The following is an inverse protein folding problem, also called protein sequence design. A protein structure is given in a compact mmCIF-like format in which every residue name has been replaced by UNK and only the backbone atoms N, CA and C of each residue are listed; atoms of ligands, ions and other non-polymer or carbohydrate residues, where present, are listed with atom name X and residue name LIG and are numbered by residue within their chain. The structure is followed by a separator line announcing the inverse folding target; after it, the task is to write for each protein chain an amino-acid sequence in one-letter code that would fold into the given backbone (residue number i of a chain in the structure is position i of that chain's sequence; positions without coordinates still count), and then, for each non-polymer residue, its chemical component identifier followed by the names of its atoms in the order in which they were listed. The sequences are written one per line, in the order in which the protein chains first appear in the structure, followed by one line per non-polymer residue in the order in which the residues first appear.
data_IF_016571848424
#
_entry.id   IF_016571848424
#
_cell.length_a   1.000
_cell.length_b   1.000
_cell.length_c   1.000
_cell.angle_alpha   90.00
_cell.angle_beta   90.00
_cell.angle_gamma   90.00
#
_symmetry.space_group_name_H-M   'P 1'
#
loop_
_entity.id
_entity.type
_entity.pdbx_description
1 polymer ?
#
# COMPACT_ATOMS: atom_id res chain seq x y z
N UNK A 1 10.68 5.73 20.21
CA UNK A 1 11.46 5.71 19.08
C UNK A 1 12.35 6.65 18.70
N UNK A 2 12.21 7.66 18.61
CA UNK A 2 13.12 8.30 18.12
C UNK A 2 14.68 8.38 18.70
N UNK A 3 14.79 7.64 20.32
CA UNK A 3 15.90 7.31 20.62
C UNK A 3 16.58 5.74 20.39
N UNK A 4 15.26 5.02 19.71
CA UNK A 4 15.68 3.59 18.88
C UNK A 4 16.68 4.34 17.61
N UNK A 5 16.06 5.02 16.60
CA UNK A 5 17.01 5.10 15.84
C UNK A 5 18.30 5.54 15.97
N UNK A 6 18.25 6.53 16.87
CA UNK A 6 19.93 7.11 17.27
C UNK A 6 20.33 6.09 17.55
N UNK A 7 19.92 4.76 18.55
CA UNK A 7 20.55 3.62 18.57
C UNK A 7 20.86 2.95 17.37
N UNK A 8 20.12 2.72 16.35
CA UNK A 8 20.07 1.93 15.24
C UNK A 8 21.51 2.23 14.26
N UNK A 9 21.24 3.16 14.30
CA UNK A 9 22.84 3.88 13.30
C UNK A 9 24.08 3.50 14.22
N UNK A 10 24.23 3.34 15.58
CA UNK A 10 25.03 3.29 15.98
C UNK A 10 25.77 1.91 15.67
N UNK A 11 24.75 0.37 15.28
CA UNK A 11 24.60 -1.05 15.50
C UNK A 11 25.40 -0.63 14.07
N UNK A 12 26.52 -2.13 13.59
CA UNK A 12 26.91 -1.49 12.19
C UNK A 12 26.00 -2.52 11.52
N UNK A 13 25.24 -3.25 11.54
CA UNK A 13 24.83 -3.92 10.67
C UNK A 13 23.37 -3.42 10.68
N UNK A 14 22.86 -3.10 11.40
CA UNK A 14 21.25 -1.91 11.14
C UNK A 14 21.63 -1.31 10.11
N UNK A 15 22.67 -0.22 10.62
CA UNK A 15 23.17 0.69 9.95
C UNK A 15 23.45 0.45 8.49
N UNK A 16 24.06 -1.02 8.05
CA UNK A 16 24.61 -1.36 6.73
C UNK A 16 23.02 -1.09 5.89
N UNK A 17 22.21 -2.34 6.83
CA UNK A 17 20.37 -2.17 6.58
C UNK A 17 19.95 -1.69 5.89
N UNK A 18 19.80 -0.20 6.40
CA UNK A 18 19.21 1.17 6.89
C UNK A 18 19.59 1.62 5.19
N UNK A 19 21.18 2.19 5.23
CA UNK A 19 21.38 2.39 4.11
C UNK A 19 21.76 1.94 2.83
N UNK A 20 21.50 0.48 2.73
CA UNK A 20 21.34 -0.43 1.61
C UNK A 20 19.53 -0.07 0.85
N UNK A 21 18.99 -0.18 2.10
CA UNK A 21 17.17 0.19 2.07
C UNK A 21 17.30 2.09 1.35
N UNK A 22 17.98 2.69 1.64
CA UNK A 22 17.70 4.18 1.54
C UNK A 22 18.69 4.53 -0.26
N UNK A 23 19.61 3.54 -0.49
CA UNK A 23 20.31 3.33 -1.94
C UNK A 23 19.18 2.98 -2.96
N UNK A 24 18.81 1.96 -2.53
CA UNK A 24 17.42 1.55 -3.34
C UNK A 24 16.16 2.23 -3.31
N UNK A 25 15.83 3.12 -2.26
CA UNK A 25 14.72 4.23 -2.61
C UNK A 25 15.57 5.16 -3.05
N UNK A 26 16.59 5.61 -3.64
CA UNK A 26 17.34 6.48 -4.52
C UNK A 26 17.62 6.23 -5.96
N UNK A 27 17.93 4.73 -6.18
CA UNK A 27 17.85 4.13 -7.30
C UNK A 27 16.50 3.89 -7.77
N UNK A 28 14.93 3.28 -7.36
CA UNK A 28 13.74 3.66 -7.40
C UNK A 28 13.24 5.56 -7.93
N UNK A 29 13.59 6.29 -7.34
CA UNK A 29 14.00 7.45 -7.59
C UNK A 29 14.52 7.99 -9.03
N UNK A 30 15.46 7.74 -8.99
CA UNK A 30 15.97 7.52 -10.03
C UNK A 30 15.24 7.55 -11.66
N UNK A 31 14.84 6.07 -11.75
CA UNK A 31 14.17 5.34 -12.77
C UNK A 31 13.10 5.92 -12.97
N UNK A 32 12.25 6.29 -11.98
CA UNK A 32 10.89 7.21 -12.50
C UNK A 32 11.26 8.89 -12.31
N UNK A 33 12.01 8.96 -13.01
CA UNK A 33 12.37 10.71 -13.82
C UNK A 33 12.88 10.11 -15.08
N UNK A 34 13.81 9.02 -15.45
CA UNK A 34 13.99 8.73 -16.84
C UNK A 34 12.48 8.60 -17.87
N UNK A 35 12.68 9.29 -19.08
CA UNK A 35 11.61 9.47 -19.80
C UNK A 35 11.44 7.78 -20.26
N UNK A 36 10.26 7.08 -20.73
CA UNK A 36 10.30 5.90 -21.93
C UNK A 36 11.13 6.42 -23.41
N UNK A 37 11.76 5.48 -23.75
CA UNK A 37 12.07 6.20 -25.34
C UNK A 37 10.80 5.60 -26.07
N UNK A 38 10.75 7.08 -26.88
CA UNK A 38 9.87 7.59 -27.73
C UNK A 38 8.70 8.21 -27.68
N UNK A 39 9.04 8.52 -25.95
CA UNK A 39 7.78 10.06 -25.66
C UNK A 39 9.13 11.51 -25.31
N UNK A 40 8.33 12.66 -25.85
CA UNK A 40 8.71 13.87 -26.03
C UNK A 40 9.06 14.54 -24.54
N UNK A 41 10.21 14.47 -24.15
CA UNK A 41 10.22 15.09 -22.64
C UNK A 41 9.83 16.53 -22.52
N UNK A 42 9.88 17.04 -23.38
CA UNK A 42 9.78 18.57 -23.62
C UNK A 42 8.22 18.89 -23.61
N UNK A 43 7.35 18.01 -24.78
CA UNK A 43 6.14 18.32 -24.87
C UNK A 43 5.06 18.36 -23.11
N UNK A 44 5.64 16.84 -22.52
CA UNK A 44 5.21 16.32 -21.59
C UNK A 44 5.62 17.56 -20.30
N UNK A 45 6.82 18.02 -20.00
CA UNK A 45 6.57 19.08 -19.22
C UNK A 45 5.92 20.49 -19.92
N UNK A 46 6.05 20.52 -20.41
CA UNK A 46 4.93 21.99 -20.90
C UNK A 46 3.32 21.44 -20.76
N UNK A 47 3.17 20.02 -21.01
CA UNK A 47 1.49 19.44 -20.44
C UNK A 47 1.59 19.36 -19.48
N UNK A 48 2.27 18.97 -18.57
CA UNK A 48 2.39 19.13 -17.02
C UNK A 48 1.84 20.31 -16.80
N UNK A 49 2.83 21.55 -17.10
CA UNK A 49 3.00 22.82 -16.17
C UNK A 49 1.50 23.51 -16.45
N UNK A 50 0.56 23.37 -17.36
CA UNK A 50 -0.70 23.52 -17.58
C UNK A 50 -1.98 22.70 -17.33
N UNK A 51 -1.35 21.25 -16.70
CA UNK A 51 -2.58 20.14 -16.77
C UNK A 51 -2.98 20.49 -14.99
N UNK A 52 -4.08 20.55 -15.51
CA UNK A 52 -4.97 20.12 -13.86
C UNK A 52 -5.57 18.95 -13.93
N UNK A 53 -4.29 18.12 -13.02
CA UNK A 53 -4.31 16.63 -13.04
C UNK A 53 -5.14 15.92 -11.56
N UNK A 54 -6.42 16.36 -12.23
CA UNK A 54 -7.45 15.63 -11.20
C UNK A 54 -8.37 14.02 -11.52
N UNK A 55 -8.80 13.86 -10.50
CA UNK A 55 -9.16 12.81 -10.55
C UNK A 55 -8.71 11.01 -9.94
N UNK A 56 -8.72 10.31 -10.96
CA UNK A 56 -8.19 8.66 -10.76
C UNK A 56 -7.03 8.59 -11.29
N UNK A 57 -6.34 9.42 -12.23
CA UNK A 57 -5.05 9.67 -12.48
C UNK A 57 -4.22 10.51 -11.94
N UNK A 58 -4.38 11.47 -11.28
CA UNK A 58 -3.84 12.03 -10.05
C UNK A 58 -3.78 10.84 -8.75
N UNK A 59 -4.77 9.66 -8.43
CA UNK A 59 -4.14 9.15 -7.33
C UNK A 59 -3.27 8.27 -8.07
N UNK A 60 -3.13 7.58 -9.00
CA UNK A 60 -2.48 6.66 -9.83
C UNK A 60 -0.48 7.18 -9.61
N UNK A 61 -0.59 8.35 -10.15
CA UNK A 61 0.35 9.64 -10.35
C UNK A 61 0.72 9.23 -8.60
N UNK A 62 0.36 9.79 -7.72
CA UNK A 62 0.62 9.58 -6.99
C UNK A 62 1.49 8.22 -5.76
N UNK A 63 0.88 7.21 -6.53
CA UNK A 63 1.32 5.71 -6.32
C UNK A 63 2.70 5.11 -6.96
N UNK A 64 2.75 6.11 -7.81
CA UNK A 64 3.84 6.08 -8.86
C UNK A 64 4.83 7.16 -8.88
N UNK A 65 4.73 8.07 -8.13
CA UNK A 65 5.72 9.20 -7.47
C UNK A 65 6.13 10.55 -8.41
N UNK A 66 4.76 10.44 -9.59
CA UNK A 66 5.14 11.23 -10.28
C UNK A 66 5.56 10.72 -11.85
N UNK A 67 6.14 8.93 -11.70
CA UNK A 67 6.64 8.40 -12.72
C UNK A 67 5.30 8.50 -13.74
N UNK A 68 3.96 8.23 -13.68
CA UNK A 68 3.02 8.08 -14.46
C UNK A 68 2.84 8.85 -15.77
N UNK A 69 2.62 10.89 -14.62
CA UNK A 69 2.56 11.63 -15.98
C UNK A 69 3.71 11.74 -16.96
N UNK A 70 5.18 11.78 -16.32
CA UNK A 70 5.94 11.54 -17.01
C UNK A 70 6.59 10.60 -17.98
N UNK A 71 5.46 9.37 -18.17
CA UNK A 71 5.92 8.70 -18.37
C UNK A 71 6.82 7.90 -18.57
N UNK A 72 7.81 7.99 -17.87
CA UNK A 72 9.01 7.01 -17.21
C UNK A 72 9.15 5.74 -17.57
N UNK A 73 10.24 5.05 -17.29
CA UNK A 73 10.58 3.79 -17.47
C UNK A 73 9.68 3.33 -16.35
N UNK A 74 9.36 3.77 -14.88
CA UNK A 74 8.78 3.47 -13.73
C UNK A 74 7.51 3.93 -14.01
N UNK A 75 6.88 4.40 -15.03
CA UNK A 75 5.26 5.07 -15.16
C UNK A 75 4.34 4.13 -14.23
N UNK A 76 4.32 2.67 -14.82
CA UNK A 76 3.48 2.01 -13.71
C UNK A 76 3.67 1.63 -12.41
N UNK A 77 4.79 1.89 -12.00
CA UNK A 77 5.17 2.00 -10.63
C UNK A 77 4.95 0.61 -9.68
N UNK A 78 4.43 -0.01 -9.21
CA UNK A 78 4.53 -1.10 -7.80
C UNK A 78 2.90 -1.64 -8.50
N UNK A 79 2.30 -0.68 -8.74
CA UNK A 79 0.74 -0.67 -9.03
C UNK A 79 0.54 -2.50 -9.89
N UNK A 80 1.34 -2.52 -10.52
CA UNK A 80 0.71 -4.46 -11.71
C UNK A 80 1.10 -5.70 -10.53
N UNK A 81 2.19 -5.33 -9.33
CA UNK A 81 2.72 -6.08 -8.44
C UNK A 81 2.10 -6.14 -7.61
N UNK A 82 1.07 -5.02 -6.96
CA UNK A 82 -0.16 -5.01 -5.89
C UNK A 82 -1.06 -5.93 -6.46
N UNK A 83 -1.16 -5.78 -7.45
CA UNK A 83 -2.56 -6.00 -8.40
C UNK A 83 -2.62 -8.17 -8.15
N UNK A 84 -1.10 -8.33 -8.76
CA UNK A 84 -1.12 -9.61 -8.81
C UNK A 84 -0.99 -10.41 -7.49
N UNK A 85 -0.30 -9.92 -6.68
CA UNK A 85 -0.55 -10.14 -5.37
C UNK A 85 -1.89 -10.34 -4.68
N UNK A 86 -2.83 -9.52 -4.73
CA UNK A 86 -4.33 -9.49 -4.35
C UNK A 86 -5.39 -10.53 -5.10
N UNK A 87 -4.58 -10.97 -6.49
CA UNK A 87 -5.27 -11.90 -7.28
C UNK A 87 -4.65 -13.05 -6.37
N UNK A 88 -3.40 -13.57 -6.40
CA UNK A 88 -2.62 -14.32 -6.04
C UNK A 88 -3.25 -14.77 -4.66
N UNK A 89 -3.60 -14.18 -3.35
CA UNK A 89 -4.44 -14.04 -2.45
C UNK A 89 -5.73 -14.40 -2.39
N UNK A 90 -6.30 -14.03 -2.85
CA UNK A 90 -7.95 -14.15 -3.34
C UNK A 90 -7.34 -15.78 -3.84
N UNK A 91 -7.31 -16.40 -4.88
CA UNK A 91 -6.80 -17.41 -5.48
C UNK A 91 -6.50 -18.35 -4.28
N UNK A 92 -5.89 -18.03 -3.27
CA UNK A 92 -5.36 -18.97 -1.78
C UNK A 92 -6.38 -19.06 -1.17
N UNK A 93 -7.86 -18.28 -1.32
CA UNK A 93 -8.68 -18.66 -0.19
C UNK A 93 -9.77 -19.29 -1.40
N UNK A 94 -9.48 -19.77 -2.55
CA UNK A 94 -10.82 -20.07 -3.50
C UNK A 94 -10.28 -21.33 -4.21
N UNK A 95 -8.92 -21.52 -4.29
CA UNK A 95 -8.57 -22.78 -5.01
C UNK A 95 -7.45 -23.42 -3.90
N UNK A 96 -8.47 -24.60 -3.49
CA UNK A 96 -7.52 -25.96 -2.28
C UNK A 96 -6.11 -26.17 -2.35
N UNK A 97 -5.84 -25.92 -4.02
CA UNK A 97 -3.82 -26.80 -4.18
C UNK A 97 -3.22 -25.38 -3.71
N UNK A 98 -3.77 -23.62 -4.03
CA UNK A 98 -2.79 -22.58 -3.30
C UNK A 98 -2.84 -22.62 -1.79
N UNK A 99 -4.20 -22.85 -1.00
CA UNK A 99 -3.97 -23.16 0.54
C UNK A 99 -3.17 -24.39 0.58
N UNK A 100 -3.04 -25.60 0.39
CA UNK A 100 -2.18 -27.01 0.42
C UNK A 100 -0.68 -25.79 0.13
N UNK A 101 -0.39 -25.39 -0.72
CA UNK A 101 0.99 -24.68 -0.86
C UNK A 101 1.09 -23.32 0.35
N UNK A 102 0.07 -22.80 0.70
CA UNK A 102 0.60 -21.78 1.57
C UNK A 102 0.66 -22.86 3.18
N UNK A 103 -0.04 -23.77 3.62
CA UNK A 103 0.50 -25.07 4.26
C UNK A 103 1.86 -25.48 4.15
N UNK A 104 2.49 -25.40 2.76
CA UNK A 104 3.42 -26.18 3.04
C UNK A 104 4.67 -25.44 3.42
N UNK A 105 4.72 -24.12 4.24
CA UNK A 105 5.22 -23.27 4.87
C UNK A 105 6.32 -22.50 3.81
N UNK A 106 7.58 -21.88 3.96
CA UNK A 106 8.51 -21.41 2.92
C UNK A 106 8.71 -22.21 1.58
N UNK A 107 8.33 -23.15 1.71
CA UNK A 107 8.30 -23.73 0.04
C UNK A 107 7.47 -23.44 -0.47
N UNK A 108 6.29 -23.76 -0.33
CA UNK A 108 4.76 -23.12 -1.02
C UNK A 108 4.79 -21.64 -1.10
N UNK A 109 5.16 -20.96 -0.18
CA UNK A 109 5.07 -19.63 -0.58
C UNK A 109 5.99 -18.88 -1.25
N UNK A 110 6.90 -19.66 -1.06
CA UNK A 110 8.23 -19.06 -2.66
C UNK A 110 7.39 -19.84 -3.84
N UNK A 111 6.90 -20.97 -4.05
CA UNK A 111 5.66 -21.11 -5.33
C UNK A 111 4.48 -19.72 -5.35
N UNK A 112 4.29 -19.35 -4.78
CA UNK A 112 3.41 -18.61 -4.83
C UNK A 112 3.77 -17.32 -4.91
N UNK A 113 4.82 -16.80 -4.48
CA UNK A 113 5.36 -15.30 -4.95
C UNK A 113 5.89 -15.68 -6.79
N UNK A 114 6.38 -17.11 -7.04
CA UNK A 114 6.69 -16.87 -8.59
C UNK A 114 5.73 -17.14 -9.33
N UNK A 115 4.22 -17.72 -8.59
CA UNK A 115 2.85 -17.11 -9.88
C UNK A 115 2.47 -15.73 -9.34
N UNK A 116 2.77 -14.78 -8.73
CA UNK A 116 2.51 -13.75 -8.43
C UNK A 116 3.77 -12.43 -9.34
N UNK A 117 4.81 -13.36 -9.65
CA UNK A 117 5.58 -12.33 -10.97
C UNK A 117 5.41 -12.66 -11.61
N UNK A 118 5.13 -14.34 -12.55
CA UNK A 118 4.62 -14.16 -13.76
C UNK A 118 3.08 -13.20 -13.81
N UNK A 119 2.10 -13.28 -13.02
CA UNK A 119 1.25 -12.03 -13.35
C UNK A 119 0.92 -10.78 -13.78
N UNK A 120 2.28 -10.88 -12.66
CA UNK A 120 2.67 -9.48 -12.83
C UNK A 120 3.34 -8.79 -13.96
N UNK A 121 4.09 -9.54 -14.74
CA UNK A 121 4.30 -9.61 -15.94
C UNK A 121 3.42 -9.27 -16.81
N UNK A 122 2.44 -10.50 -16.79
CA UNK A 122 1.41 -10.36 -17.86
C UNK A 122 0.36 -8.77 -17.46
N UNK A 123 0.17 -8.52 -16.52
CA UNK A 123 -0.59 -7.46 -16.25
C UNK A 123 0.34 -6.15 -16.49
N UNK A 124 1.47 -6.36 -16.32
CA UNK A 124 2.27 -4.85 -16.58
C UNK A 124 2.08 -4.55 -18.12
N UNK A 125 2.64 -5.39 -19.24
CA UNK A 125 2.26 -5.55 -20.35
C UNK A 125 0.63 -5.23 -20.80
N UNK A 126 -0.50 -5.19 -20.28
CA UNK A 126 -2.01 -5.55 -20.46
C UNK A 126 -1.92 -3.64 -20.08
N UNK A 127 -1.53 -3.22 -18.66
CA UNK A 127 -1.34 -1.94 -18.33
C UNK A 127 -0.62 -0.84 -19.15
N UNK A 128 0.68 -1.45 -19.76
CA UNK A 128 1.64 -0.43 -19.99
C UNK A 128 0.92 -0.14 -21.94
N UNK A 129 0.25 -1.29 -22.48
CA UNK A 129 -0.42 -1.01 -24.06
C UNK A 129 -1.56 -0.34 -23.78
N UNK A 130 -2.62 -0.24 -22.66
CA UNK A 130 -3.55 0.77 -22.60
C UNK A 130 -2.73 2.09 -22.12
N UNK A 131 -2.01 2.46 -21.13
CA UNK A 131 -1.37 3.20 -21.16
C UNK A 131 -0.92 4.73 -21.75
N UNK A 132 -0.13 3.64 -23.29
CA UNK A 132 0.42 3.94 -24.32
C UNK A 132 -0.96 4.03 -25.40
N UNK A 133 -2.30 3.86 -25.69
CA UNK A 133 -2.95 3.96 -25.98
C UNK A 133 -3.81 4.95 -25.97
N UNK A 134 -3.88 5.12 -24.52
CA UNK A 134 -4.48 6.56 -24.23
C UNK A 134 -3.34 8.13 -24.17
N UNK A 135 -2.63 7.65 -24.43
CA UNK A 135 -1.26 8.56 -24.28
C UNK A 135 -1.25 8.94 -26.09
N UNK A 136 -1.02 8.21 -26.77
CA UNK A 136 -1.53 8.38 -28.17
C UNK A 136 -2.83 9.46 -28.84
N UNK A 137 -3.49 9.50 -27.97
CA UNK A 137 -4.44 10.24 -28.14
C UNK A 137 -4.53 12.12 -27.56
N UNK A 138 -4.19 12.69 -27.96
CA UNK A 138 -4.08 13.95 -27.62
C UNK A 138 -5.03 14.57 -26.88
N UNK A 139 -5.06 15.54 -26.14
CA UNK A 139 -5.85 15.73 -25.16
C UNK A 139 -6.64 14.74 -24.14
N UNK A 140 -6.34 13.44 -24.23
CA UNK A 140 -6.73 12.55 -22.81
C UNK A 140 -6.14 12.62 -21.47
N UNK A 141 -4.77 12.51 -21.82
CA UNK A 141 -3.90 12.33 -20.49
C UNK A 141 -3.99 13.98 -19.94
N UNK A 142 -3.81 14.91 -20.62
CA UNK A 142 -3.56 16.08 -20.50
C UNK A 142 -4.52 17.19 -21.17
N UNK A 143 -5.72 16.92 -20.68
CA UNK A 143 -7.12 17.63 -21.42
C UNK A 143 -6.73 19.06 -22.01
N UNK A 144 -6.05 20.01 -21.30
CA UNK A 144 -5.93 21.25 -21.82
C UNK A 144 -4.38 21.52 -23.04
N UNK A 145 -3.81 19.89 -23.47
CA UNK A 145 -2.85 20.15 -24.14
C UNK A 145 -2.67 19.41 -25.05
N UNK A 146 -2.46 19.86 -26.13
CA UNK A 146 -3.05 19.84 -27.50
C UNK A 146 -1.28 19.12 -28.48
N UNK A 147 -0.29 19.26 -27.69
CA UNK A 147 1.15 18.57 -28.21
C UNK A 147 0.55 17.25 -28.17
N UNK A 148 1.66 16.46 -29.41
CA UNK A 148 1.64 15.05 -29.11
C UNK A 148 2.67 14.70 -28.46
N UNK A 149 2.23 13.94 -27.05
CA UNK A 149 3.27 13.35 -26.56
C UNK A 149 4.43 12.66 -26.63
N UNK A 150 3.59 11.31 -27.95
CA UNK A 150 4.38 10.40 -28.54
C UNK A 150 3.99 10.35 -30.18
N UNK A 151 5.32 11.70 -30.61
CA UNK A 151 5.21 11.90 -31.74
C UNK A 151 5.43 11.13 -32.42
N UNK A 152 5.98 9.61 -32.68
CA UNK A 152 6.60 9.05 -33.82
C UNK A 152 5.70 7.20 -33.33
N UNK A 153 4.63 7.10 -33.73
CA UNK A 153 3.26 5.89 -33.48
C UNK A 153 3.94 4.77 -34.15
N UNK A 154 5.17 4.44 -34.77
CA UNK A 154 5.57 3.43 -35.55
C UNK A 154 5.01 2.48 -35.03
N UNK A 155 5.08 1.37 -35.37
CA UNK A 155 4.95 -0.15 -34.35
C UNK A 155 6.05 -0.95 -33.93
N UNK A 156 7.16 0.11 -34.27
CA UNK A 156 8.51 -0.82 -33.69
C UNK A 156 8.58 0.02 -32.32
N UNK A 157 8.52 1.21 -32.25
CA UNK A 157 8.35 2.53 -31.28
C UNK A 157 7.35 1.68 -29.75
N UNK A 158 5.89 1.74 -30.21
CA UNK A 158 5.29 1.05 -29.77
C UNK A 158 5.14 -0.50 -28.64
N UNK A 159 5.87 -1.24 -29.44
CA UNK A 159 6.83 -2.17 -29.29
C UNK A 159 7.35 -2.41 -28.14
N UNK A 160 8.54 -1.62 -28.55
CA UNK A 160 9.54 -0.52 -27.43
C UNK A 160 9.34 0.06 -25.99
N UNK A 161 7.99 0.46 -26.42
CA UNK A 161 7.54 1.34 -25.24
C UNK A 161 7.00 0.71 -23.67
N UNK A 162 6.15 0.04 -24.71
CA UNK A 162 5.54 -1.63 -23.66
C UNK A 162 6.93 -2.28 -23.14
N UNK A 163 7.77 -3.01 -24.12
CA UNK A 163 8.51 -3.95 -23.52
C UNK A 163 9.44 -2.86 -22.00
N UNK A 164 9.96 -1.83 -22.12
CA UNK A 164 10.47 -0.91 -21.53
C UNK A 164 9.90 -0.38 -20.28
N UNK A 165 9.07 -0.13 -20.17
CA UNK A 165 7.83 -0.23 -19.41
C UNK A 165 7.56 -1.40 -18.07
N UNK A 166 7.36 -2.75 -19.42
CA UNK A 166 7.18 -4.07 -18.17
C UNK A 166 8.84 -4.12 -17.85
N UNK A 167 9.86 -4.29 -18.46
CA UNK A 167 10.77 -4.32 -18.07
C UNK A 167 10.84 -3.40 -16.59
N UNK A 168 10.74 -1.75 -16.56
CA UNK A 168 10.73 -1.21 -15.76
C UNK A 168 10.28 -1.80 -14.40
N UNK A 169 8.88 -2.17 -14.65
CA UNK A 169 7.81 -2.73 -13.68
C UNK A 169 8.80 -4.08 -12.66
N UNK A 170 9.05 -4.80 -13.75
CA UNK A 170 9.96 -5.85 -12.61
C UNK A 170 11.49 -5.81 -12.58
N UNK A 171 12.18 -4.80 -12.67
CA UNK A 171 13.18 -4.47 -11.62
C UNK A 171 12.75 -3.52 -10.43
N UNK A 172 11.10 -2.83 -10.24
CA UNK A 172 10.54 -2.08 -9.45
C UNK A 172 10.61 -3.47 -8.45
N UNK A 173 9.86 -4.46 -9.04
CA UNK A 173 9.52 -5.54 -8.03
C UNK A 173 10.74 -6.24 -7.87
N UNK A 174 12.21 -6.49 -8.23
CA UNK A 174 12.91 -6.87 -7.75
C UNK A 174 13.60 -5.98 -6.52
N UNK A 175 13.72 -4.54 -6.81
CA UNK A 175 14.18 -3.96 -6.01
C UNK A 175 13.20 -4.24 -4.63
N UNK A 176 12.29 -4.28 -4.79
CA UNK A 176 11.06 -4.07 -3.50
C UNK A 176 11.66 -5.56 -3.17
N UNK A 177 11.68 -6.83 -3.59
CA UNK A 177 12.30 -8.25 -2.71
C UNK A 177 13.59 -8.07 -2.47
N UNK A 178 14.85 -7.27 -3.25
CA UNK A 178 15.63 -7.13 -2.48
C UNK A 178 15.46 -6.45 -1.12
N UNK A 179 14.85 -5.25 -0.50
CA UNK A 179 14.63 -4.59 0.53
C UNK A 179 14.15 -5.36 1.47
N UNK A 180 12.85 -6.49 1.27
CA UNK A 180 12.75 -7.03 1.82
C UNK A 180 13.98 -8.28 2.64
N UNK A 181 14.34 -8.66 1.38
CA UNK A 181 15.51 -9.60 1.68
C UNK A 181 17.10 -9.42 2.61
N UNK A 182 17.16 -8.29 2.31
CA UNK A 182 18.28 -7.38 2.77
C UNK A 182 18.70 -6.02 3.25
N UNK A 183 17.23 -5.52 3.34
CA UNK A 183 17.17 -4.34 3.98
C UNK A 183 16.20 -4.60 5.30
N UNK A 184 15.21 -2.95 5.49
CA UNK A 184 14.41 -2.83 6.53
C UNK A 184 13.01 -3.04 6.40
N UNK A 185 12.24 -3.90 6.50
CA UNK A 185 11.08 -3.35 6.98
C UNK A 185 9.97 -4.46 5.02
N UNK A 186 9.01 -4.26 4.58
CA UNK A 186 8.55 -4.84 4.00
C UNK A 186 9.08 -3.82 2.60
N UNK A 187 9.79 -4.41 1.78
CA UNK A 187 10.24 -3.38 0.56
C UNK A 187 9.55 -3.18 -0.41
N UNK A 188 8.12 -3.40 -0.69
CA UNK A 188 7.23 -2.84 -1.53
C UNK A 188 6.62 -1.83 -0.55
N UNK A 189 6.04 -1.84 0.36
CA UNK A 189 5.31 -0.68 1.58
C UNK A 189 6.40 -0.11 1.89
N UNK A 190 7.47 -0.12 1.26
CA UNK A 190 8.40 1.10 1.49
C UNK A 190 8.79 1.85 0.08
N UNK A 191 8.70 1.07 -1.10
CA UNK A 191 8.99 1.81 -2.49
C UNK A 191 7.55 2.49 -2.49
N UNK A 192 6.28 1.74 -2.04
CA UNK A 192 5.03 2.87 -2.00
C UNK A 192 5.40 4.39 -1.26
N UNK A 193 5.72 4.40 0.37
CA UNK A 193 5.83 5.01 0.69
C UNK A 193 7.01 6.18 0.09
N UNK A 194 7.80 5.84 -0.48
CA UNK A 194 8.85 6.69 -1.11
C UNK A 194 8.22 7.43 -2.30
N UNK A 195 7.43 6.73 -2.99
CA UNK A 195 6.67 7.52 -4.45
C UNK A 195 5.67 8.43 -3.54
N UNK A 196 5.02 8.15 -2.59
CA UNK A 196 4.00 8.92 -1.90
C UNK A 196 4.92 10.07 -1.33
N UNK A 197 6.07 9.80 -0.34
CA UNK A 197 6.49 10.56 0.28
C UNK A 197 7.43 12.11 -0.25
N UNK A 198 7.95 11.19 -1.93
CA UNK A 198 8.57 12.18 -2.36
C UNK A 198 8.00 13.31 -3.67
N UNK A 199 6.05 12.80 -3.52
CA UNK A 199 5.51 14.12 -4.11
C UNK A 199 5.23 15.33 -2.78
N UNK A 200 5.00 15.10 -1.83
CA UNK A 200 4.73 15.98 -0.76
C UNK A 200 5.48 17.21 -0.39
N UNK A 201 6.90 17.42 -0.34
CA UNK A 201 7.23 18.57 -1.08
C UNK A 201 6.68 19.42 -1.63
N UNK A 202 6.81 18.66 -2.93
CA UNK A 202 6.21 19.57 -4.13
C UNK A 202 5.03 20.06 -4.64
N UNK A 203 4.15 18.90 -3.88
CA UNK A 203 2.48 19.37 -3.37
C UNK A 203 2.04 20.64 -2.48
N UNK A 204 2.89 20.91 -1.61
CA UNK A 204 3.20 21.64 -0.34
C UNK A 204 3.45 22.61 -0.32
N UNK A 205 4.22 22.78 -1.55
CA UNK A 205 5.37 24.58 -1.93
C UNK A 205 3.93 24.81 -3.07
N UNK A 206 3.31 23.63 -4.11
CA UNK A 206 2.27 24.45 -5.15
C UNK A 206 0.97 25.38 -3.98
N UNK A 207 0.73 24.61 -3.23
CA UNK A 207 -0.39 25.12 -2.70
C UNK A 207 0.13 26.70 -1.88
N UNK A 208 1.61 26.86 -1.26
CA UNK A 208 2.02 27.80 -0.99
C UNK A 208 1.59 29.33 -1.62
N UNK A 209 2.44 28.75 -3.44
CA UNK A 209 2.43 29.61 -4.34
C UNK A 209 1.11 29.83 -4.81
N UNK A 210 -0.05 29.31 -4.60
CA UNK A 210 -1.51 29.42 -5.31
C UNK A 210 -2.16 30.50 -4.16
N UNK A 211 -2.09 30.01 -2.94
CA UNK A 211 -3.27 30.21 -1.89
C UNK A 211 -2.61 30.92 -0.62
N UNK A 212 -0.57 31.22 -0.73
CA UNK A 212 -0.32 31.98 0.04
C UNK A 212 0.07 31.27 0.97
N UNK A 213 0.61 32.31 2.29
CA UNK A 213 1.38 31.59 3.44
C UNK A 213 0.28 31.15 4.64
N UNK A 214 -0.67 31.42 4.84
CA UNK A 214 -2.07 31.58 5.73
C UNK A 214 -2.56 29.80 4.81
N UNK A 215 -3.14 29.89 4.27
CA UNK A 215 -3.58 28.71 3.79
C UNK A 215 -2.33 27.62 3.71
N UNK A 216 -1.06 27.40 3.63
CA UNK A 216 0.24 26.66 3.70
C UNK A 216 -0.02 26.37 5.21
N UNK A 217 0.08 27.17 6.25
CA UNK A 217 0.13 27.05 7.69
C UNK A 217 -0.94 26.20 8.08
N UNK A 218 -2.49 26.74 7.66
CA UNK A 218 -3.56 26.24 8.09
C UNK A 218 -3.85 24.11 7.60
N UNK A 219 -3.08 23.79 6.32
CA UNK A 219 -3.25 22.56 5.73
C UNK A 219 -2.09 21.90 6.66
N UNK A 220 -0.86 22.87 6.62
CA UNK A 220 0.02 22.10 7.67
C UNK A 220 -0.64 21.80 8.78
N UNK A 221 -1.24 22.22 9.84
CA UNK A 221 -1.56 22.05 11.26
C UNK A 221 -2.38 20.94 10.83
N UNK A 222 -3.60 21.22 9.91
CA UNK A 222 -4.61 19.70 9.92
C UNK A 222 -4.07 18.76 9.54
N UNK A 223 -2.74 18.88 8.49
CA UNK A 223 -2.44 17.47 7.97
C UNK A 223 -1.47 17.31 9.44
N UNK A 224 -0.77 17.42 10.20
CA UNK A 224 -0.06 17.12 11.65
C UNK A 224 -0.94 16.35 12.52
N UNK A 225 -2.21 17.42 12.56
CA UNK A 225 -3.45 16.67 13.32
C UNK A 225 -3.84 15.49 12.73
N UNK A 226 -3.78 15.08 11.51
CA UNK A 226 -4.71 14.25 10.67
C UNK A 226 -3.45 12.83 10.97
N UNK A 227 -2.29 13.21 11.20
CA UNK A 227 -1.36 12.46 10.96
C UNK A 227 -1.30 11.86 12.88
N UNK A 228 -1.29 12.83 13.77
CA UNK A 228 -1.21 12.20 15.12
C UNK A 228 -2.71 11.31 15.76
N UNK A 229 -3.86 11.82 14.66
CA UNK A 229 -4.97 10.72 14.82
C UNK A 229 -4.57 9.47 14.14
N UNK A 230 -4.39 9.22 13.35
CA UNK A 230 -4.00 7.76 12.41
C UNK A 230 -2.80 7.30 13.31
N UNK A 231 -1.95 7.93 13.73
CA UNK A 231 -0.80 7.12 14.51
C UNK A 231 -2.02 6.65 15.69
N UNK A 232 -2.45 7.24 16.58
CA UNK A 232 -2.95 7.04 17.65
C UNK A 232 -4.28 5.98 17.02
N UNK A 233 -5.00 5.57 16.34
CA UNK A 233 -5.37 4.59 16.37
C UNK A 233 -4.86 3.52 15.41
N UNK A 234 -3.57 3.49 14.75
CA UNK A 234 -2.77 2.28 14.05
C UNK A 234 -1.86 1.62 15.48
N UNK A 235 -2.25 2.70 16.84
CA UNK A 235 -1.24 2.12 17.88
C UNK A 235 -1.97 1.18 18.91
N UNK A 236 -3.58 1.54 18.43
CA UNK A 236 -4.35 1.32 19.26
C UNK A 236 -4.73 -0.36 19.15
N UNK A 237 -4.47 -1.47 20.44
CA UNK A 237 -4.69 -2.15 20.82
C UNK A 237 -5.45 -3.23 21.71
N UNK A 238 -6.26 -3.84 21.45
CA UNK A 238 -7.05 -4.65 22.67
C UNK A 238 -6.08 -5.68 23.28
N UNK A 239 -5.48 -6.21 24.10
CA UNK A 239 -4.83 -7.07 24.87
C UNK A 239 -5.78 -7.97 25.58
N UNK A 240 -5.36 -9.38 25.12
CA UNK A 240 -6.08 -10.60 25.38
C UNK A 240 -5.20 -11.67 26.45
N UNK A 241 -4.90 -11.19 28.34
CA UNK A 241 -4.60 -11.83 28.79
C UNK A 241 -4.36 -13.37 28.32
N UNK A 242 -3.22 -13.97 28.64
CA UNK A 242 -2.74 -15.40 28.14
C UNK A 242 -1.99 -15.87 29.36
N UNK A 243 -2.04 -16.61 30.70
CA UNK A 243 -1.79 -17.58 30.87
C UNK A 243 -1.38 -19.15 30.74
N UNK A 244 -0.18 -19.27 31.24
CA UNK A 244 0.59 -20.25 30.52
C UNK A 244 0.21 -21.28 32.14
N UNK A 245 0.28 -22.60 32.33
CA UNK A 245 0.54 -23.58 33.36
C UNK A 245 1.53 -23.60 34.12
N UNK A 246 1.82 -23.47 35.40
CA UNK A 246 2.84 -23.62 35.53
C UNK A 246 3.64 -25.11 36.33
N UNK A 247 4.78 -25.24 35.13
CA UNK A 247 5.25 -26.83 35.36
C UNK A 247 5.83 -26.89 36.86
N UNK A 248 5.46 -27.68 37.92
CA UNK A 248 6.39 -28.14 38.91
C UNK A 248 7.10 -29.53 38.92
N UNK A 249 8.47 -29.15 39.15
CA UNK A 249 9.30 -30.18 38.65
C UNK A 249 10.23 -30.30 40.04
N UNK A 250 9.87 -31.54 41.53
CA UNK A 250 10.15 -31.15 42.15
C UNK A 250 10.01 -30.28 42.89
N UNK A 251 11.06 -29.41 43.92
CA UNK A 251 10.65 -28.26 44.56
C UNK A 251 10.62 -27.00 44.07
N UNK A 252 11.06 -27.28 42.52
CA UNK A 252 11.17 -25.82 41.48
C UNK A 252 9.83 -25.59 40.78
N UNK A 253 9.44 -24.48 40.82
CA UNK A 253 8.57 -24.00 39.43
C UNK A 253 9.03 -23.68 38.89
N UNK A 254 8.45 -23.76 37.65
CA UNK A 254 9.10 -23.55 35.90
C UNK A 254 8.18 -23.02 35.29
N UNK A 255 7.92 -22.04 35.13
CA UNK A 255 6.92 -20.97 34.19
C UNK A 255 6.02 -20.33 34.99
N UNK A 256 4.77 -19.60 33.70
CA UNK A 256 3.76 -19.08 35.16
C UNK A 256 3.53 -17.96 34.92
N UNK A 257 4.46 -17.39 33.62
CA UNK A 257 4.39 -16.24 33.08
C UNK A 257 3.12 -15.89 32.38
N UNK A 258 2.78 -14.49 32.89
CA UNK A 258 1.79 -13.84 32.27
C UNK A 258 2.09 -13.09 30.52
N UNK A 259 1.13 -13.75 29.81
CA UNK A 259 1.48 -12.47 28.33
C UNK A 259 0.10 -12.29 27.28
N UNK A 260 0.18 -11.94 26.86
CA UNK A 260 -0.91 -11.40 25.83
C UNK A 260 -0.72 -11.09 24.68
N UNK A 261 -2.10 -11.60 24.12
CA UNK A 261 -2.06 -11.38 22.79
C UNK A 261 -2.76 -10.02 22.41
N UNK A 262 -1.62 -9.22 21.25
CA UNK A 262 -2.56 -8.04 21.08
C UNK A 262 -3.09 -8.30 19.61
N UNK A 263 -4.11 -7.84 19.95
CA UNK A 263 -5.07 -7.57 18.64
C UNK A 263 -5.14 -6.29 18.37
N UNK A 264 -4.86 -5.84 17.30
CA UNK A 264 -4.78 -4.45 16.56
C UNK A 264 -6.03 -3.59 15.88
N UNK A 265 -6.37 -2.47 16.30
CA UNK A 265 -7.74 -2.01 16.11
C UNK A 265 -7.97 -2.00 14.60
N UNK A 266 -6.73 -1.46 13.77
CA UNK A 266 -6.70 -1.88 12.29
C UNK A 266 -5.74 -3.07 12.34
N UNK A 267 -6.34 -4.20 12.46
CA UNK A 267 -5.52 -5.28 11.98
C UNK A 267 -5.17 -5.56 10.20
N UNK A 268 -5.91 -5.19 9.63
CA UNK A 268 -5.74 -5.29 7.97
C UNK A 268 -4.83 -4.25 7.46
N UNK A 269 -4.48 -3.23 8.40
CA UNK A 269 -3.49 -2.04 8.33
C UNK A 269 -4.57 -1.14 6.81
N UNK A 270 -3.40 -0.87 5.54
CA UNK A 270 -3.79 -0.02 4.68
C UNK A 270 -3.92 -0.79 3.77
N UNK A 271 -3.94 -2.06 3.58
CA UNK A 271 -4.18 -2.94 2.35
C UNK A 271 -5.47 -2.77 1.95
N UNK A 272 -6.51 -2.87 2.50
CA UNK A 272 -7.81 -2.92 2.04
C UNK A 272 -8.03 -1.57 1.14
N UNK A 273 -7.64 -0.32 1.91
CA UNK A 273 -7.48 0.88 1.05
C UNK A 273 -7.04 0.96 -0.42
N UNK A 274 -5.74 0.15 -0.70
CA UNK A 274 -5.04 -0.55 -1.57
C UNK A 274 -5.82 -1.25 -2.72
N UNK A 275 -6.18 -2.39 -1.92
CA UNK A 275 -7.50 -3.16 -3.18
C UNK A 275 -8.44 -2.14 -3.68
N UNK A 276 -9.59 -1.57 -2.36
CA UNK A 276 -10.81 -0.61 -3.18
C UNK A 276 -10.20 0.10 -4.60
N UNK A 277 -8.74 0.62 -4.36
CA UNK A 277 -8.67 1.88 -5.15
C UNK A 277 -7.90 0.98 -6.39
N UNK A 278 -7.45 -0.24 -6.14
CA UNK A 278 -6.71 -0.95 -7.32
C UNK A 278 -8.22 -1.59 -8.08
N UNK A 279 -9.12 -2.05 -7.25
CA UNK A 279 -10.19 -2.54 -8.27
C UNK A 279 -11.38 -1.34 -8.76
N UNK A 280 -11.23 -0.04 -8.16
CA UNK A 280 -11.70 0.62 -8.89
C UNK A 280 -10.82 1.65 -10.47
N UNK A 281 -9.70 0.88 -10.38
CA UNK A 281 -9.30 1.39 -11.41
C UNK A 281 -9.48 0.76 -12.94
N UNK A 282 -10.08 -0.81 -12.61
CA UNK A 282 -10.10 -1.27 -13.75
C UNK A 282 -11.59 -0.91 -14.67
N UNK A 283 -12.45 -0.42 -14.06
CA UNK A 283 -13.66 0.19 -14.91
C UNK A 283 -12.75 1.45 -15.65
N UNK A 284 -12.13 2.04 -15.29
CA UNK A 284 -11.39 3.27 -16.03
C UNK A 284 -10.33 2.77 -17.16
N UNK A 285 -9.33 1.72 -16.74
CA UNK A 285 -9.18 0.83 -18.20
C UNK A 285 -10.07 0.83 -19.28
N UNK A 286 -10.84 -0.26 -18.73
CA UNK A 286 -12.28 -0.27 -19.90
C UNK A 286 -12.75 0.32 -20.53
N UNK A 287 -13.19 1.82 -20.28
CA UNK A 287 -13.46 2.56 -20.57
C UNK A 287 -12.62 3.42 -21.91
N UNK A 288 -11.17 3.66 -21.19
CA UNK A 288 -10.24 3.83 -21.72
C UNK A 288 -9.64 3.25 -23.12
N UNK A 289 -9.58 1.84 -22.85
CA UNK A 289 -9.29 0.92 -23.61
C UNK A 289 -10.75 0.76 -25.07
N UNK A 290 -11.82 0.73 -24.67
CA UNK A 290 -13.17 0.93 -25.62
C UNK A 290 -13.09 1.91 -26.48
N UNK A 291 -12.51 3.23 -26.27
CA UNK A 291 -12.43 4.41 -26.99
C UNK A 291 -14.24 4.97 -26.97
N UNK A 292 -14.76 4.19 -27.15
CA UNK A 292 -16.26 4.67 -27.51
C UNK A 292 -17.07 5.33 -27.12
N UNK A 293 -17.82 6.59 -27.13
CA UNK A 293 -19.18 7.29 -26.63
C UNK A 293 -20.03 6.55 -26.35
N UNK A 294 -20.08 5.29 -26.25
CA UNK A 294 -21.41 4.49 -25.82
C UNK A 294 -21.96 4.98 -24.33
N UNK A 295 -23.28 4.55 -24.18
CA UNK A 295 -23.86 5.44 -23.21
C UNK A 295 -23.28 4.88 -21.87
N UNK A 296 -22.54 3.30 -21.73
CA UNK A 296 -22.48 2.47 -20.69
C UNK A 296 -21.18 3.24 -20.47
N UNK A 297 -20.28 3.60 -21.47
CA UNK A 297 -18.82 4.18 -21.03
C UNK A 297 -19.10 5.53 -20.76
N UNK A 298 -19.72 6.32 -20.89
CA UNK A 298 -19.87 7.86 -20.47
C UNK A 298 -20.96 7.48 -19.08
N UNK A 299 -21.39 6.57 -18.94
CA UNK A 299 -22.27 6.42 -17.66
C UNK A 299 -20.95 5.67 -16.25
N UNK A 300 -20.23 5.15 -16.89
CA UNK A 300 -19.39 4.19 -16.11
C UNK A 300 -17.79 5.70 -15.83
N UNK A 301 -17.96 6.79 -17.01
CA UNK A 301 -16.67 7.49 -16.64
C UNK A 301 -17.68 8.47 -15.77
N UNK A 302 -18.54 8.64 -15.61
CA UNK A 302 -19.36 9.32 -14.86
C UNK A 302 -19.32 9.29 -13.38
N UNK A 303 -19.84 7.98 -13.13
CA UNK A 303 -20.24 7.68 -12.03
C UNK A 303 -19.00 6.69 -11.25
N UNK A 304 -17.94 6.18 -11.85
CA UNK A 304 -16.88 5.13 -11.64
C UNK A 304 -15.79 6.00 -11.55
N UNK A 305 -15.60 6.61 -12.55
CA UNK A 305 -14.22 7.52 -12.75
C UNK A 305 -13.59 8.49 -11.97
N UNK A 306 -15.29 9.08 -11.94
CA UNK A 306 -15.22 10.63 -11.15
C UNK A 306 -15.35 10.48 -9.78
N UNK A 307 -13.86 11.46 -8.97
CA UNK A 307 -14.23 10.93 -7.66
C UNK A 307 -14.93 12.29 -7.07
N UNK A 308 -15.60 13.25 -7.86
CA UNK A 308 -16.75 13.95 -7.25
C UNK A 308 -17.83 13.60 -7.24
N UNK A 309 -18.42 12.17 -7.64
CA UNK A 309 -19.40 11.97 -7.47
C UNK A 309 -19.66 10.84 -5.93
N UNK A 310 -20.78 10.93 -5.60
CA UNK A 310 -21.15 10.74 -4.48
C UNK A 310 -21.32 8.94 -4.60
N UNK A 311 -22.00 8.48 -5.44
CA UNK A 311 -21.54 7.22 -6.29
C UNK A 311 -20.17 6.87 -5.95
N UNK A 312 -18.78 7.54 -6.65
CA UNK A 312 -17.72 6.53 -6.48
C UNK A 312 -17.72 6.68 -5.43
N UNK A 313 -17.66 7.88 -3.97
CA UNK A 313 -17.52 7.65 -2.69
C UNK A 313 -18.21 6.14 -2.24
N UNK A 314 -19.32 6.11 -2.05
CA UNK A 314 -19.76 4.98 -1.99
C UNK A 314 -19.66 3.79 -2.56
N UNK A 315 -19.42 3.46 -3.03
CA UNK A 315 -18.71 1.93 -3.76
C UNK A 315 -17.23 1.94 -3.03
N UNK A 316 -16.62 2.77 -3.54
CA UNK A 316 -15.10 3.09 -2.82
C UNK A 316 -15.24 2.71 -1.10
N UNK A 317 -16.03 3.09 -0.17
CA UNK A 317 -16.62 2.87 1.19
C UNK A 317 -16.68 1.45 1.51
N UNK A 318 -17.58 1.01 0.80
CA UNK A 318 -18.34 -0.17 0.47
C UNK A 318 -16.99 -1.35 0.25
N UNK A 319 -16.48 -1.27 -0.49
CA UNK A 319 -15.25 -2.10 -0.95
C UNK A 319 -14.11 -1.78 -0.27
N UNK A 320 -13.75 -0.70 0.73
CA UNK A 320 -12.96 -0.75 1.34
C UNK A 320 -13.69 -1.65 3.06
N UNK A 321 -14.79 -1.66 3.52
CA UNK A 321 -15.07 -2.28 4.00
C UNK A 321 -15.30 -3.97 4.28
N UNK A 322 -15.89 -4.05 2.77
CA UNK A 322 -15.31 -5.53 1.94
C UNK A 322 -14.19 -6.05 2.63
N UNK A 323 -13.45 -5.54 1.96
CA UNK A 323 -11.86 -6.09 1.98
C UNK A 323 -11.22 -5.85 3.30
N UNK A 324 -11.62 -4.80 4.50
CA UNK A 324 -11.10 -5.25 5.71
C UNK A 324 -11.89 -6.50 5.89
N UNK A 325 -12.64 -6.67 6.07
CA UNK A 325 -13.34 -8.29 7.02
C UNK A 325 -12.66 -9.25 5.77
N UNK A 326 -12.58 -8.93 5.12
CA UNK A 326 -12.22 -10.26 3.70
C UNK A 326 -10.75 -10.79 4.26
N UNK A 327 -9.76 -9.54 4.27
CA UNK A 327 -8.40 -9.46 4.57
C UNK A 327 -7.85 -10.23 6.30
N UNK A 328 -8.96 -9.59 6.96
CA UNK A 328 -9.07 -10.07 8.30
C UNK A 328 -9.01 -11.47 8.61
N UNK A 329 -10.20 -11.82 8.16
CA UNK A 329 -10.37 -13.35 7.84
C UNK A 329 -9.43 -14.17 7.12
N UNK A 330 -8.38 -13.86 6.20
CA UNK A 330 -7.64 -14.73 5.76
C UNK A 330 -6.10 -14.22 6.67
N UNK A 331 -6.08 -13.45 7.19
CA UNK A 331 -4.86 -13.68 8.02
C UNK A 331 -4.83 -13.77 9.22
N UNK A 332 -5.93 -13.80 9.71
CA UNK A 332 -5.76 -14.01 11.19
C UNK A 332 -6.67 -15.35 11.13
N UNK A 333 -6.24 -16.40 11.74
CA UNK A 333 -6.99 -17.98 11.81
C UNK A 333 -6.89 -18.14 13.23
N UNK A 334 -8.76 -18.14 13.76
CA UNK A 334 -8.61 -18.13 15.24
C UNK A 334 -8.55 -19.67 16.04
N UNK A 335 -8.37 -20.93 14.56
CA UNK A 335 -8.54 -21.95 14.92
C UNK A 335 -7.03 -22.28 15.24
N UNK A 336 -6.06 -21.53 14.22
CA UNK A 336 -4.63 -22.17 14.30
C UNK A 336 -3.96 -21.52 15.67
N UNK A 337 -4.24 -20.45 16.04
CA UNK A 337 -4.09 -19.46 17.05
C UNK A 337 -4.39 -20.43 18.54
N UNK A 338 -5.93 -20.97 18.57
CA UNK A 338 -6.37 -21.49 19.77
C UNK A 338 -5.55 -22.94 19.77
N UNK A 339 -5.58 -23.96 18.88
CA UNK A 339 -4.18 -24.84 18.81
C UNK A 339 -2.86 -25.11 19.46
N UNK A 340 -2.33 -24.17 18.57
CA UNK A 340 -0.66 -23.73 18.75
C UNK A 340 -1.10 -23.38 20.24
N UNK A 341 -1.75 -22.25 20.99
CA UNK A 341 -1.93 -22.26 22.42
C UNK A 341 -2.24 -23.21 23.66
N UNK A 342 -2.99 -24.09 22.76
CA UNK A 342 -3.61 -25.36 23.44
C UNK A 342 -2.19 -26.61 23.58
N UNK A 343 -1.05 -26.56 22.65
CA UNK A 343 0.10 -26.90 22.19
C UNK A 343 1.10 -26.54 23.54
N UNK A 344 1.12 -25.64 23.73
CA UNK A 344 2.02 -24.68 24.37
C UNK A 344 1.92 -24.62 26.25
N UNK A 345 1.12 -25.05 26.06
CA UNK A 345 -0.26 -25.22 27.63
C UNK A 345 -1.04 -23.68 27.87
N UNK A 346 -1.38 -22.82 26.95
CA UNK A 346 -1.62 -21.93 27.27
C UNK A 346 -2.90 -21.76 27.03
N UNK A 347 -3.62 -20.52 27.81
CA UNK A 347 -5.15 -20.48 28.10
C UNK A 347 -5.33 -19.00 28.48
N UNK A 348 -6.95 -18.59 27.58
CA UNK A 348 -7.09 -17.60 28.37
C UNK A 348 -8.07 -17.56 29.91
N UNK A 349 -7.79 -16.61 30.85
CA UNK A 349 -8.41 -16.89 32.13
C UNK A 349 -10.27 -17.16 31.67
N UNK A 350 -10.67 -17.94 32.18
CA UNK A 350 -11.96 -17.74 32.61
C UNK A 350 -12.67 -18.41 31.09
N UNK A 351 -11.88 -19.42 30.11
CA UNK A 351 -12.18 -19.67 28.73
C UNK A 351 -11.48 -21.37 28.79
N UNK A 352 -12.27 -22.19 28.48
CA UNK A 352 -11.69 -23.61 28.25
C UNK A 352 -10.69 -23.47 26.88
N UNK A 353 -9.70 -24.25 27.13
CA UNK A 353 -8.33 -24.15 25.79
C UNK A 353 -9.42 -24.88 24.90
N UNK A 354 -9.09 -25.20 23.62
CA UNK A 354 -9.61 -25.04 22.49
C UNK A 354 -10.47 -24.68 21.75
N UNK A 355 -11.32 -25.00 21.25
CA UNK A 355 -12.76 -24.60 20.54
C UNK A 355 -13.58 -23.45 21.02
N UNK A 356 -13.51 -23.33 22.88
CA UNK A 356 -14.21 -21.73 23.04
C UNK A 356 -13.31 -20.84 22.41
N UNK A 357 -11.78 -21.37 22.97
CA UNK A 357 -10.40 -20.31 22.75
C UNK A 357 -10.92 -19.47 21.40
N UNK A 358 -10.66 -20.27 20.41
CA UNK A 358 -11.20 -20.06 18.63
C UNK A 358 -12.60 -19.07 18.66
N UNK A 359 -13.39 -19.64 19.06
CA UNK A 359 -14.85 -18.79 19.23
C UNK A 359 -15.14 -17.60 19.82
N UNK A 360 -14.12 -17.63 21.22
CA UNK A 360 -14.12 -16.03 21.38
C UNK A 360 -13.00 -15.39 21.10
N UNK A 361 -12.09 -16.07 20.12
CA UNK A 361 -10.91 -15.02 19.88
C UNK A 361 -11.57 -14.24 18.47
N UNK A 362 -12.88 -15.23 17.34
CA UNK A 362 -13.17 -14.55 16.27
C UNK A 362 -13.81 -13.98 16.60
N UNK A 363 -15.05 -13.74 17.89
CA UNK A 363 -16.26 -12.74 18.29
C UNK A 363 -15.22 -11.80 18.43
N UNK A 364 -14.36 -11.70 19.32
CA UNK A 364 -13.74 -10.16 19.62
C UNK A 364 -13.18 -9.63 18.16
N UNK A 365 -12.57 -10.87 17.49
CA UNK A 365 -11.15 -9.68 16.12
C UNK A 365 -13.19 -9.40 15.12
N UNK A 366 -14.33 -9.95 15.19
CA UNK A 366 -15.56 -9.40 14.22
C UNK A 366 -15.89 -8.20 14.62
N UNK A 367 -15.66 -8.21 16.13
CA UNK A 367 -16.17 -6.81 16.83
C UNK A 367 -14.90 -5.70 16.59
N UNK A 368 -14.02 -6.25 16.75
CA UNK A 368 -12.68 -4.88 16.20
C UNK A 368 -12.45 -4.48 15.21
N UNK A 369 -12.74 -5.45 14.17
CA UNK A 369 -12.76 -5.49 12.70
C UNK A 369 -13.71 -4.09 12.18
N UNK A 370 -14.98 -3.70 13.05
CA UNK A 370 -16.12 -3.21 12.55
C UNK A 370 -15.82 -1.47 13.05
N UNK A 371 -15.20 -1.00 13.95
CA UNK A 371 -14.38 0.34 13.72
C UNK A 371 -13.37 0.68 13.08
N UNK A 372 -12.57 -0.72 13.09
CA UNK A 372 -11.31 -0.42 12.04
C UNK A 372 -11.90 -0.26 10.49
N UNK A 373 -12.54 -0.66 10.02
CA UNK A 373 -13.22 -0.86 8.51
C UNK A 373 -13.97 0.88 9.17
N UNK A 374 -14.90 1.37 9.57
CA UNK A 374 -14.69 2.10 9.58
C UNK A 374 -13.83 3.72 9.56
N UNK A 375 -12.98 3.55 10.54
CA UNK A 375 -12.12 4.45 10.51
C UNK A 375 -11.26 4.33 9.13
N UNK A 376 -11.22 3.18 8.98
CA UNK A 376 -10.08 3.09 7.06
C UNK A 376 -11.45 4.17 6.10
N UNK A 377 -12.31 3.50 6.40
CA UNK A 377 -13.69 4.55 5.69
C UNK A 377 -13.66 5.82 5.32
N UNK A 378 -13.85 6.48 6.63
CA UNK A 378 -13.53 7.77 6.90
C UNK A 378 -12.39 8.59 6.32
N UNK A 379 -11.17 7.59 6.98
CA UNK A 379 -10.07 8.71 6.44
C UNK A 379 -9.77 8.45 5.33
N UNK A 380 -10.34 7.26 4.56
CA UNK A 380 -9.96 6.88 2.84
C UNK A 380 -11.02 7.98 2.08
N UNK A 381 -11.86 8.73 3.03
CA UNK A 381 -13.18 9.60 2.34
C UNK A 381 -12.63 10.86 2.22
N UNK A 382 -12.04 10.81 3.40
CA UNK A 382 -11.82 12.83 3.87
C UNK A 382 -11.38 13.48 2.72
N UNK A 383 -10.27 13.41 1.82
CA UNK A 383 -9.89 14.10 0.48
C UNK A 383 -10.87 14.02 -0.39
N UNK A 384 -12.05 12.91 -0.38
CA UNK A 384 -13.16 13.66 -1.20
C UNK A 384 -14.11 14.29 -1.22
N UNK A 385 -14.73 14.63 0.16
CA UNK A 385 -15.01 15.59 1.14
C UNK A 385 -14.83 16.83 0.70
N UNK A 386 -13.62 16.72 1.11
CA UNK A 386 -12.51 17.98 0.87
C UNK A 386 -12.54 18.50 -0.17
N UNK A 387 -12.04 17.52 -1.32
CA UNK A 387 -12.95 18.33 -2.95
C UNK A 387 -14.15 18.63 -3.14
N UNK A 388 -15.42 18.23 -2.90
CA UNK A 388 -16.38 18.69 -2.51
C UNK A 388 -17.09 20.35 -1.81
N UNK A 389 -16.44 20.40 -0.48
CA UNK A 389 -16.74 21.45 0.24
C UNK A 389 -15.81 22.50 -0.36
N UNK A 390 -14.49 22.56 -0.41
CA UNK A 390 -13.38 23.55 -0.64
C UNK A 390 -13.61 24.45 -2.15
N UNK A 391 -14.05 23.23 -3.18
CA UNK A 391 -13.34 23.71 -4.26
C UNK A 391 -11.91 23.26 -4.28
N UNK A 392 -10.89 22.34 -3.72
CA UNK A 392 -9.64 22.68 -3.15
C UNK A 392 -9.20 21.65 -4.74
N UNK A 393 -8.40 22.25 -5.35
CA UNK A 393 -7.54 21.74 -6.56
C UNK A 393 -7.43 20.20 -6.04
N UNK A 394 -7.01 19.28 -6.95
CA UNK A 394 -7.04 18.14 -6.58
C UNK A 394 -5.62 17.59 -5.97
N UNK A 395 -4.57 18.31 -5.43
CA UNK A 395 -3.68 18.45 -5.47
C UNK A 395 -3.63 18.18 -3.68
N UNK A 396 -4.51 18.20 -3.08
CA UNK A 396 -4.43 18.05 -1.56
C UNK A 396 -3.74 16.93 -1.06
N UNK A 397 -1.91 17.07 -0.77
CA UNK A 397 -1.37 16.06 -0.62
C UNK A 397 -1.74 15.40 0.79
N UNK A 398 -2.96 15.78 1.76
CA UNK A 398 -2.90 14.91 2.83
C UNK A 398 -4.36 14.15 2.47
N UNK A 399 -4.21 13.55 1.42
CA UNK A 399 -5.47 12.55 0.57
C UNK A 399 -5.26 11.23 1.90
N UNK A 400 -6.22 10.71 2.03
CA UNK A 400 -6.26 9.59 3.21
C UNK A 400 -5.81 8.78 3.23
N UNK A 401 -5.48 7.98 1.64
CA UNK A 401 -4.65 6.97 1.41
C UNK A 401 -3.63 6.88 1.38
N UNK A 402 -2.76 8.63 1.27
CA UNK A 402 -1.31 8.46 1.10
C UNK A 402 -1.19 8.98 2.68
N UNK A 403 -1.72 9.54 3.61
CA UNK A 403 -1.32 9.48 4.98
C UNK A 403 -1.66 8.58 5.84
N UNK A 404 -2.68 7.24 5.33
CA UNK A 404 -2.26 6.02 6.12
C UNK A 404 -1.41 4.89 5.64
N UNK A 405 -0.90 4.93 4.04
CA UNK A 405 0.24 4.27 3.80
C UNK A 405 1.72 4.88 4.71
N UNK A 406 1.61 6.09 4.30
CA UNK A 406 2.74 6.81 5.08
C UNK A 406 3.33 6.68 6.28
N UNK A 407 2.02 6.32 7.39
CA UNK A 407 2.23 6.33 8.32
C UNK A 407 2.01 4.87 9.01
N UNK A 408 0.96 4.08 8.33
CA UNK A 408 1.44 2.89 8.75
C UNK A 408 2.50 2.36 8.31
N UNK A 409 3.28 2.54 6.72
CA UNK A 409 4.08 2.04 6.77
C UNK A 409 5.48 2.21 7.55
N UNK A 410 6.09 3.58 7.86
CA UNK A 410 6.51 4.32 8.46
C UNK A 410 6.23 3.62 10.18
N UNK A 411 5.34 3.20 10.90
CA UNK A 411 5.18 2.64 12.20
C UNK A 411 5.61 1.40 12.17
N UNK A 412 5.19 0.53 11.13
CA UNK A 412 5.72 -1.02 10.96
C UNK A 412 7.15 -1.06 10.57
N UNK A 413 8.11 -0.41 10.12
CA UNK A 413 9.19 -0.15 9.74
C UNK A 413 9.68 0.10 10.85
N UNK A 414 9.59 1.24 12.00
CA UNK A 414 10.39 1.62 12.76
C UNK A 414 9.85 0.14 14.36
N UNK A 415 8.77 -0.48 13.52
CA UNK A 415 8.39 -1.30 14.90
C UNK A 415 9.52 -2.54 14.71
N UNK A 416 9.86 -2.47 13.75
CA UNK A 416 11.05 -3.99 12.84
C UNK A 416 12.48 -3.42 13.40
N UNK A 417 12.75 -1.88 13.24
CA UNK A 417 14.15 -1.34 13.44
C UNK A 417 14.38 -1.84 14.99
N UNK A 418 12.96 -1.50 15.84
CA UNK A 418 12.89 -1.69 17.47
C UNK A 418 13.02 -3.49 17.74
N UNK A 419 12.58 -3.87 17.28
CA UNK A 419 12.50 -5.84 17.61
C UNK A 419 13.84 -6.35 16.54
N UNK A 420 14.36 -5.76 15.81
CA UNK A 420 15.92 -6.13 15.25
C UNK A 420 16.73 -5.39 16.70
N UNK A 421 16.96 -4.47 17.11
CA UNK A 421 17.81 -3.88 18.34
C UNK A 421 17.47 -4.65 19.32
N UNK A 422 16.10 -5.05 20.19
CA UNK A 422 15.86 -5.37 21.20
C UNK A 422 16.40 -7.29 21.02
N UNK A 423 16.62 -7.74 19.80
CA UNK A 423 17.06 -9.25 19.70
C UNK A 423 18.47 -8.91 19.95
N UNK A 424 19.27 -8.22 19.78
CA UNK A 424 20.30 -7.71 19.64
C UNK A 424 21.10 -7.35 20.71
N UNK A 425 20.43 -6.69 21.61
CA UNK A 425 20.50 -6.50 23.15
C UNK A 425 20.66 -7.54 23.91
N UNK A 426 19.76 -8.66 23.85
CA UNK A 426 19.59 -10.07 24.52
C UNK A 426 21.11 -11.10 23.83
N UNK A 427 21.35 -10.81 22.97
CA UNK A 427 22.80 -11.72 22.07
C UNK A 427 23.94 -10.73 23.09
N UNK A 428 23.76 -9.84 23.48
CA UNK A 428 24.95 -9.22 24.47
C UNK A 428 25.21 -9.56 25.81
N UNK A 429 23.91 -10.15 26.20
CA UNK A 429 24.05 -10.50 27.46
C UNK A 429 24.46 -11.93 27.65
N UNK A 430 24.77 -12.60 26.52
CA UNK A 430 25.08 -13.83 26.68
C UNK A 430 26.54 -14.32 26.26
N UNK A 431 27.26 -13.16 25.90
CA UNK A 431 28.61 -13.20 26.18
C UNK A 431 29.28 -12.76 27.11
#
# INVERSE_FOLDING_TARGET
MLAAFGKAFKTPDLRKKIFFTLSIMALFRLGSVIPTPGVSYVNVQECLATANTGGLFGLINLFSGGALLQLSVFALGIMPYITSSIIVQLLTVVIPRFETLKKEGQAGTAKLTQYTRYLTIGLAILQSTGLIAVARITGRIFPNCSLPIIPDTSWQRIITMIAVMTAGTSVIMWLGELITDRGVGNGMSILIFTSIAASFPGQLWSIKLQKGWFAFLFIMAVGVLIVAAVVFVEQAQRRIPVQYAKRQVGRQQYGGTSTYIPIKVNQSGVIPVIFASSLLYIPSLIVNFSGSQAAWATWISKNLVSGDNFFYIGVYALLIVFFTYFYVAITFNPDEVSDNMKKYGGFIPGIRAGKPTSEYLQYVLSRITAPGALYLSIVAIIPFIALILFQASQNFPFGGTAILIVVGVGLDTAKQIESQLQQRSYEGFLR
#
